data_IF_450372178169
#
_entry.id   IF_450372178169
#
_cell.length_a   1.000
_cell.length_b   1.000
_cell.length_c   1.000
_cell.angle_alpha   90.00
_cell.angle_beta   90.00
_cell.angle_gamma   90.00
#
_symmetry.space_group_name_H-M   'P 1'
#
loop_
_entity.id
_entity.type
_entity.pdbx_description
1 polymer ?
#
# COMPACT_ATOMS: atom_id res chain seq x y z
N UNK A 1 -4.66 -24.84 -5.91
CA UNK A 1 -5.39 -23.60 -5.41
C UNK A 1 -4.24 -22.56 -4.28
N UNK A 2 -3.01 -23.66 -3.79
CA UNK A 2 -1.94 -22.61 -2.74
C UNK A 2 -1.28 -21.67 -3.61
N UNK A 3 -0.75 -22.40 -4.81
CA UNK A 3 0.09 -21.92 -6.21
C UNK A 3 -0.70 -20.67 -6.34
N UNK A 4 -1.69 -19.95 -6.58
CA UNK A 4 -2.27 -19.61 -7.19
C UNK A 4 -2.22 -18.03 -5.93
N UNK A 5 -2.51 -18.55 -4.70
CA UNK A 5 -2.07 -17.69 -3.38
C UNK A 5 -1.09 -17.12 -3.42
N UNK A 6 -0.19 -17.80 -3.42
CA UNK A 6 1.50 -17.88 -2.92
C UNK A 6 1.84 -16.80 -3.38
N UNK A 7 1.71 -17.38 -5.14
CA UNK A 7 2.53 -16.45 -5.89
C UNK A 7 1.67 -15.17 -6.44
N UNK A 8 0.40 -15.68 -7.30
CA UNK A 8 -0.22 -14.90 -8.42
C UNK A 8 -0.74 -13.93 -8.03
N UNK A 9 -1.32 -13.69 -6.62
CA UNK A 9 -1.66 -12.97 -6.06
C UNK A 9 -0.72 -12.14 -5.49
N UNK A 10 0.39 -12.81 -4.82
CA UNK A 10 1.42 -11.14 -4.77
C UNK A 10 1.73 -10.91 -5.75
N UNK A 11 1.93 -11.18 -6.96
CA UNK A 11 2.70 -10.94 -8.17
C UNK A 11 1.83 -9.72 -9.25
N UNK A 12 0.63 -10.07 -8.65
CA UNK A 12 -0.69 -9.05 -9.33
C UNK A 12 -0.24 -7.72 -8.48
N UNK A 13 -0.38 -8.25 -7.21
CA UNK A 13 -0.53 -7.15 -5.87
C UNK A 13 0.89 -5.88 -6.21
N UNK A 14 1.90 -6.45 -6.36
CA UNK A 14 3.53 -6.10 -6.46
C UNK A 14 2.99 -5.46 -7.90
N UNK A 15 3.06 -6.05 -8.76
CA UNK A 15 2.77 -5.15 -10.09
C UNK A 15 1.36 -3.84 -9.89
N UNK A 16 0.67 -4.56 -9.86
CA UNK A 16 -0.63 -3.52 -9.44
C UNK A 16 -0.15 -2.13 -8.91
N UNK A 17 0.42 -2.54 -7.40
CA UNK A 17 1.13 -0.74 -7.12
C UNK A 17 2.39 -0.24 -7.64
N UNK A 18 2.53 -1.09 -8.26
CA UNK A 18 4.00 -0.04 -9.05
C UNK A 18 3.49 0.71 -10.27
N UNK A 19 2.48 0.23 -10.61
CA UNK A 19 1.16 0.99 -11.67
C UNK A 19 1.17 1.51 -11.49
N UNK A 20 -0.27 1.44 -10.67
CA UNK A 20 -0.69 2.70 -9.31
C UNK A 20 0.02 3.74 -9.37
N UNK A 21 1.28 3.56 -8.91
CA UNK A 21 2.19 4.32 -8.06
C UNK A 21 2.67 5.34 -9.12
N UNK A 22 3.37 5.10 -10.28
CA UNK A 22 3.11 5.50 -11.44
C UNK A 22 2.35 6.44 -12.05
N UNK A 23 0.59 5.85 -12.46
CA UNK A 23 -0.28 6.39 -12.82
C UNK A 23 -0.15 7.49 -11.42
N UNK A 24 -0.39 7.15 -10.22
CA UNK A 24 -0.89 8.48 -9.56
C UNK A 24 0.34 9.73 -9.12
N UNK A 25 1.51 9.21 -9.86
CA UNK A 25 2.71 10.50 -10.36
C UNK A 25 1.78 11.69 -11.26
N UNK A 26 1.67 10.70 -12.72
CA UNK A 26 1.19 11.54 -13.63
C UNK A 26 0.17 12.23 -13.14
N UNK A 27 -0.69 12.21 -12.26
CA UNK A 27 -2.08 13.21 -12.17
C UNK A 27 -1.65 14.01 -10.72
N UNK A 28 -1.01 13.70 -10.16
CA UNK A 28 -0.63 14.49 -8.71
C UNK A 28 -0.36 15.89 -9.37
N UNK A 29 -1.29 16.99 -8.70
CA UNK A 29 -1.77 18.13 -8.99
C UNK A 29 -0.12 18.84 -8.81
N UNK A 30 0.66 19.00 -7.72
CA UNK A 30 1.75 19.34 -7.25
C UNK A 30 1.89 19.68 -6.00
N UNK A 31 3.32 20.57 -5.46
CA UNK A 31 3.74 21.08 -3.81
C UNK A 31 3.82 19.55 -3.67
N UNK A 32 5.02 20.44 -2.23
CA UNK A 32 5.85 19.51 -1.20
C UNK A 32 6.10 20.68 0.00
N UNK A 33 6.71 19.83 0.67
CA UNK A 33 6.74 20.50 2.18
C UNK A 33 7.71 21.39 1.91
N UNK A 34 8.60 21.22 0.90
CA UNK A 34 9.85 22.49 0.90
C UNK A 34 9.39 23.82 -0.14
N UNK A 35 8.54 23.10 -1.22
CA UNK A 35 7.98 24.17 -2.46
C UNK A 35 6.67 24.13 -2.49
N UNK A 36 5.23 24.61 -1.95
CA UNK A 36 4.05 24.59 -2.22
C UNK A 36 4.21 25.18 -3.81
N UNK A 37 4.72 25.31 -4.64
CA UNK A 37 4.57 26.20 -5.80
C UNK A 37 4.95 24.73 -7.06
N UNK A 38 5.31 23.95 -6.72
CA UNK A 38 5.91 22.83 -7.40
C UNK A 38 4.73 22.36 -8.19
N UNK A 39 5.43 22.18 -9.36
CA UNK A 39 4.30 21.23 -10.60
C UNK A 39 4.14 20.32 -10.59
N UNK A 40 3.36 18.94 -10.50
CA UNK A 40 3.33 18.12 -10.46
C UNK A 40 4.13 16.90 -9.64
N UNK A 41 4.44 16.04 -9.44
CA UNK A 41 5.23 14.87 -8.54
C UNK A 41 6.77 15.09 -8.64
N UNK A 42 7.67 15.24 -7.45
CA UNK A 42 8.87 14.91 -7.60
C UNK A 42 9.58 13.60 -7.21
N UNK A 43 10.29 13.00 -8.01
CA UNK A 43 10.66 11.96 -7.07
C UNK A 43 11.72 12.03 -6.30
N UNK A 44 12.58 12.87 -6.41
CA UNK A 44 13.45 13.90 -5.37
C UNK A 44 13.09 14.70 -4.27
N UNK A 45 11.67 15.31 -4.49
CA UNK A 45 11.62 16.19 -3.25
C UNK A 45 9.74 15.81 -2.32
N UNK A 46 8.86 14.99 -3.17
CA UNK A 46 7.84 14.60 -2.95
C UNK A 46 7.85 13.15 -2.19
N UNK A 47 7.63 13.11 -0.67
CA UNK A 47 7.55 11.80 -0.74
C UNK A 47 6.08 10.87 -1.25
N UNK A 48 6.48 9.43 -0.88
CA UNK A 48 5.58 8.54 -2.25
C UNK A 48 4.56 8.70 -1.30
N UNK A 49 4.14 8.76 0.19
CA UNK A 49 2.77 8.70 0.97
C UNK A 49 1.99 9.74 0.36
N UNK A 50 2.59 11.04 -0.39
CA UNK A 50 1.58 12.52 -0.74
C UNK A 50 0.85 11.94 -1.64
N UNK A 51 1.35 10.96 -2.37
CA UNK A 51 0.08 10.46 -3.34
C UNK A 51 -1.01 10.03 -2.91
N UNK A 52 -1.10 9.92 -2.14
CA UNK A 52 -2.43 8.95 -1.51
C UNK A 52 -3.14 10.29 -0.55
N UNK A 53 -2.51 11.59 -0.11
CA UNK A 53 -3.35 12.77 0.90
C UNK A 53 -4.08 13.11 -0.67
N UNK A 54 -5.81 13.71 0.06
CA UNK A 54 -6.76 14.42 -0.95
C UNK A 54 -6.08 15.78 -0.77
N UNK A 55 -5.77 16.72 -0.06
CA UNK A 55 -5.21 17.80 -0.75
C UNK A 55 -3.65 18.02 -0.37
N UNK A 56 -3.12 18.28 -1.22
CA UNK A 56 -1.78 18.78 -1.38
C UNK A 56 -1.40 19.73 -0.92
N UNK A 57 0.07 20.02 -0.32
CA UNK A 57 0.89 20.93 0.08
C UNK A 57 0.47 22.56 -0.84
N UNK A 58 0.12 22.07 -1.79
CA UNK A 58 -0.63 23.53 -2.69
C UNK A 58 -1.86 24.16 -2.13
N UNK A 59 -2.46 22.98 -1.71
CA UNK A 59 -3.97 23.12 -1.33
C UNK A 59 -4.91 22.64 -2.46
N UNK A 60 -4.78 22.15 -3.46
CA UNK A 60 -5.11 21.52 -4.44
C UNK A 60 -5.77 20.33 -4.51
N UNK A 61 -7.12 19.88 -4.89
CA UNK A 61 -7.11 18.67 -4.67
C UNK A 61 -6.69 17.88 -4.90
N UNK A 62 -6.22 16.15 -4.27
CA UNK A 62 -5.64 15.84 -5.38
C UNK A 62 -6.37 13.92 -5.63
N UNK A 63 -7.27 14.06 -5.93
CA UNK A 63 -8.41 12.98 -6.03
C UNK A 63 -8.20 11.48 -7.29
N UNK A 64 -7.46 11.95 -8.10
CA UNK A 64 -6.92 11.22 -8.69
C UNK A 64 -5.74 10.06 -8.18
N UNK A 65 -4.47 10.76 -8.03
CA UNK A 65 -3.71 10.36 -7.59
C UNK A 65 -4.02 9.59 -6.31
N UNK A 66 -4.87 10.11 -5.46
CA UNK A 66 -5.53 9.56 -4.30
C UNK A 66 -6.11 8.12 -4.49
N UNK A 67 -6.63 8.14 -5.80
CA UNK A 67 -7.85 7.41 -5.27
C UNK A 67 -6.60 5.96 -6.04
N UNK A 68 -5.84 5.73 -7.08
CA UNK A 68 -5.15 5.72 -7.47
C UNK A 68 -4.02 4.00 -6.13
N UNK A 69 -3.47 5.93 -5.73
CA UNK A 69 -2.49 5.02 -4.73
C UNK A 69 -3.19 4.29 -3.47
N UNK A 70 -4.38 4.85 -3.01
CA UNK A 70 -5.22 4.01 -2.04
C UNK A 70 -5.85 3.00 -2.45
N UNK A 71 -6.24 2.57 -3.60
CA UNK A 71 -6.18 1.63 -3.96
C UNK A 71 -5.39 0.57 -4.29
N UNK A 72 -4.60 0.67 -4.35
CA UNK A 72 -3.01 -0.22 -4.50
C UNK A 72 -3.14 -0.26 -3.28
N UNK A 73 -2.55 0.29 -1.89
CA UNK A 73 -2.55 0.19 -0.77
C UNK A 73 -3.21 -0.69 -0.25
N UNK A 74 -4.67 -0.26 -0.46
CA UNK A 74 -5.49 -1.62 0.45
C UNK A 74 -5.62 -2.89 -0.26
N UNK A 75 -4.78 -3.03 -1.87
CA UNK A 75 -5.05 -4.26 -2.35
C UNK A 75 -4.17 -5.82 -1.55
N UNK A 76 -3.09 -4.68 -0.53
CA UNK A 76 -2.51 -5.06 0.47
C UNK A 76 -2.67 -6.51 1.25
N UNK A 77 -4.27 -6.78 1.55
CA UNK A 77 -5.24 -7.46 2.28
C UNK A 77 -4.96 -8.49 1.37
N UNK A 78 -4.91 -8.75 0.26
CA UNK A 78 -5.12 -9.93 -0.61
C UNK A 78 -3.63 -10.51 0.00
N UNK A 79 -2.50 -9.88 -0.18
CA UNK A 79 -1.06 -10.32 0.64
C UNK A 79 -1.21 -10.70 1.99
N UNK A 80 -1.75 -9.99 2.49
CA UNK A 80 -2.17 -10.54 3.99
C UNK A 80 -2.80 -11.64 3.85
N UNK A 81 -4.13 -12.20 3.18
CA UNK A 81 -4.47 -13.17 3.06
C UNK A 81 -4.14 -14.68 2.59
N UNK A 82 -2.92 -14.27 1.55
CA UNK A 82 -2.49 -15.36 0.82
C UNK A 82 -1.51 -15.89 2.22
N UNK A 83 -1.16 -15.22 3.24
CA UNK A 83 -0.31 -15.74 3.62
C UNK A 83 -0.55 -17.45 4.71
N UNK A 84 -1.93 -17.19 4.90
CA UNK A 84 -2.64 -18.35 5.95
C UNK A 84 -2.38 -19.90 4.52
N UNK A 85 -1.72 -19.37 3.09
CA UNK A 85 -1.82 -20.33 2.55
C UNK A 85 -0.16 -21.15 2.87
N UNK A 86 0.66 -20.26 2.99
CA UNK A 86 2.07 -20.97 3.86
C UNK A 86 1.95 -21.73 4.65
N UNK A 87 1.60 -21.87 5.74
CA UNK A 87 1.40 -23.13 6.66
C UNK A 87 1.70 -24.18 6.27
N UNK A 88 0.98 -24.43 5.20
CA UNK A 88 0.88 -26.13 4.69
C UNK A 88 1.94 -26.36 4.18
N UNK A 89 2.72 -25.60 3.77
CA UNK A 89 4.18 -26.03 3.09
C UNK A 89 5.17 -26.40 3.87
N UNK A 90 4.90 -26.48 5.19
CA UNK A 90 5.56 -26.53 6.59
C UNK A 90 5.59 -28.15 7.65
N UNK A 91 4.75 -28.76 6.90
CA UNK A 91 3.51 -29.69 7.50
C UNK A 91 4.70 -30.82 7.84
N UNK A 92 5.90 -31.16 7.41
CA UNK A 92 6.35 -32.07 7.96
C UNK A 92 7.30 -31.97 9.49
N UNK A 93 7.48 -30.56 9.49
CA UNK A 93 8.04 -30.30 10.73
C UNK A 93 7.16 -29.37 11.92
N UNK A 94 6.78 -29.86 12.96
CA UNK A 94 5.60 -29.37 13.76
C UNK A 94 6.24 -28.36 13.94
N UNK A 95 7.36 -27.75 14.51
CA UNK A 95 7.60 -26.48 15.08
C UNK A 95 7.18 -25.48 14.01
N UNK A 96 7.84 -25.66 12.70
CA UNK A 96 7.99 -24.98 11.71
C UNK A 96 6.95 -24.73 11.07
N UNK A 97 5.75 -25.77 11.04
CA UNK A 97 4.26 -25.42 11.36
C UNK A 97 3.68 -24.44 11.86
N UNK A 98 3.94 -24.32 13.48
CA UNK A 98 3.30 -23.79 14.23
C UNK A 98 3.54 -22.64 14.47
N UNK A 99 4.91 -21.86 13.90
CA UNK A 99 5.56 -20.60 13.62
C UNK A 99 5.09 -20.26 12.46
N UNK A 100 4.75 -20.87 11.18
CA UNK A 100 4.13 -20.24 10.60
C UNK A 100 2.94 -20.03 10.36
N UNK A 101 2.09 -20.75 10.72
CA UNK A 101 0.71 -20.33 11.38
C UNK A 101 0.54 -18.83 12.01
N UNK A 102 1.33 -19.04 13.17
CA UNK A 102 1.62 -17.82 13.83
C UNK A 102 2.13 -16.45 13.59
N UNK A 103 2.92 -16.56 12.43
CA UNK A 103 3.60 -15.78 11.41
C UNK A 103 1.94 -15.27 10.36
N UNK A 104 1.54 -16.25 10.12
CA UNK A 104 0.67 -15.58 9.18
C UNK A 104 -0.77 -14.95 9.88
N UNK A 105 -0.94 -15.28 11.37
CA UNK A 105 -1.84 -14.23 11.72
C UNK A 105 -1.40 -13.07 11.76
N UNK A 106 -0.13 -12.95 12.24
CA UNK A 106 0.64 -11.81 12.23
C UNK A 106 0.92 -10.73 11.47
N UNK A 107 1.47 -11.31 10.89
CA UNK A 107 1.48 -10.77 9.10
C UNK A 107 0.30 -10.43 8.54
N UNK A 108 -0.66 -11.15 8.58
CA UNK A 108 -2.33 -10.45 8.03
C UNK A 108 -3.06 -9.30 9.21
N UNK A 109 -2.78 -9.38 10.28
CA UNK A 109 -2.79 -8.60 11.22
C UNK A 109 -1.91 -6.92 10.62
N UNK A 110 -1.11 -7.35 10.45
CA UNK A 110 -0.21 -5.91 10.00
C UNK A 110 -0.79 -5.47 8.73
N UNK A 111 -1.20 -6.33 7.69
CA UNK A 111 -2.07 -5.93 6.27
C UNK A 111 -2.63 -5.49 6.41
N UNK A 112 -3.97 -5.84 7.73
CA UNK A 112 -5.14 -4.54 8.02
C UNK A 112 -4.74 -3.45 8.47
N UNK A 113 -4.06 -3.32 9.17
CA UNK A 113 -3.38 -2.27 9.47
C UNK A 113 -2.82 -1.28 8.58
N UNK A 114 -1.85 -1.78 7.56
CA UNK A 114 -1.73 -1.07 6.32
C UNK A 114 -2.19 -1.19 5.52
N UNK A 115 -3.49 -1.38 5.11
CA UNK A 115 -4.58 -1.15 4.15
C UNK A 115 -5.19 0.08 5.24
N UNK A 116 -5.51 0.26 6.46
CA UNK A 116 -5.89 1.06 7.27
C UNK A 116 -5.66 2.51 7.17
N UNK A 117 -4.12 2.60 6.88
CA UNK A 117 -3.14 3.79 6.29
C UNK A 117 -3.70 4.01 4.85
N UNK A 118 -4.38 3.44 3.78
CA UNK A 118 -5.08 4.22 2.62
C UNK A 118 -6.55 4.35 2.89
N UNK A 119 -6.99 3.96 3.98
CA UNK A 119 -8.48 5.13 4.60
C UNK A 119 -8.39 5.85 5.63
N UNK A 120 -6.94 6.30 5.62
CA UNK A 120 -6.41 7.42 6.84
C UNK A 120 -5.29 8.37 6.52
N UNK A 121 -5.35 9.05 5.16
CA UNK A 121 -4.17 9.90 4.99
C UNK A 121 -3.88 10.74 5.54
N UNK A 122 -2.81 10.85 5.78
CA UNK A 122 -2.15 12.21 6.74
C UNK A 122 -2.60 13.58 6.86
N UNK A 123 -2.94 13.96 5.42
CA UNK A 123 -3.47 15.04 5.20
C UNK A 123 -4.89 15.68 6.14
N UNK A 124 -5.67 14.24 6.17
CA UNK A 124 -6.73 14.56 7.27
C UNK A 124 -6.31 15.49 8.50
N UNK A 125 -5.45 14.72 9.30
CA UNK A 125 -4.94 15.28 10.85
C UNK A 125 -3.97 16.86 10.54
N UNK A 126 -4.14 17.01 9.54
CA UNK A 126 -2.61 18.17 9.75
C UNK A 126 -2.78 19.50 10.47
N UNK A 127 -3.99 19.92 9.93
CA UNK A 127 -4.66 21.00 10.81
C UNK A 127 -5.03 20.85 12.15
N UNK A 128 -5.43 19.53 13.00
CA UNK A 128 -4.91 19.65 14.11
C UNK A 128 -3.78 19.23 14.78
#
# INVERSE_FOLDING_TARGET
>A
MTKFWTVHIIRFVATFFVISCIIASFFFPGGNIHNPDQIGYSFSHNFLSELGGYVTFAGEINSISSFFFNSALFCFLLVGFSSFFIPPLFRENKTSFICACIASVLFFIGMVFFAGVALTPHDLYRDA
#
